data_IF_362516218831
#
_entry.id   IF_362516218831
#
_cell.length_a   1.000
_cell.length_b   1.000
_cell.length_c   1.000
_cell.angle_alpha   90.00
_cell.angle_beta   90.00
_cell.angle_gamma   90.00
#
_symmetry.space_group_name_H-M   'P 1'
#
loop_
_entity.id
_entity.type
_entity.pdbx_description
1 polymer ?
#
# COMPACT_ATOMS: atom_id res chain seq x y z
N UNK A 1 36.83 -18.28 -64.21
CA UNK A 1 37.57 -16.75 -63.83
C UNK A 1 36.76 -15.88 -63.28
N UNK A 2 36.41 -15.83 -61.33
CA UNK A 2 35.68 -14.82 -60.55
C UNK A 2 34.15 -15.10 -61.16
N UNK A 3 33.21 -15.33 -60.18
CA UNK A 3 33.81 -14.24 -58.78
C UNK A 3 32.43 -14.95 -57.52
N UNK A 4 32.91 -15.32 -56.24
CA UNK A 4 32.40 -15.79 -55.44
C UNK A 4 31.32 -14.28 -54.49
N UNK A 5 30.13 -14.30 -54.35
CA UNK A 5 29.40 -14.07 -53.45
C UNK A 5 27.93 -14.27 -53.35
N UNK A 6 27.01 -14.12 -52.34
CA UNK A 6 27.34 -13.16 -51.06
C UNK A 6 25.90 -14.04 -49.80
N UNK A 7 26.46 -14.95 -49.25
CA UNK A 7 25.39 -15.36 -48.20
C UNK A 7 24.65 -14.22 -47.25
N UNK A 8 23.60 -13.99 -47.90
CA UNK A 8 22.35 -13.54 -47.55
C UNK A 8 21.95 -13.74 -45.60
N UNK A 9 22.55 -13.44 -45.13
CA UNK A 9 22.03 -13.80 -43.63
C UNK A 9 20.93 -12.65 -43.25
N UNK A 10 19.70 -13.07 -43.09
CA UNK A 10 19.22 -11.79 -42.42
C UNK A 10 19.30 -12.40 -40.98
N UNK A 11 20.05 -11.08 -40.32
CA UNK A 11 19.90 -10.92 -38.67
C UNK A 11 18.73 -9.73 -38.51
N UNK A 12 17.70 -10.48 -38.00
CA UNK A 12 16.56 -9.56 -37.34
C UNK A 12 16.64 -9.20 -36.00
N UNK A 13 17.53 -8.32 -35.54
CA UNK A 13 17.72 -7.54 -34.10
C UNK A 13 16.31 -7.05 -33.71
N UNK A 14 15.34 -7.88 -33.01
CA UNK A 14 14.72 -7.47 -33.01
C UNK A 14 14.63 -6.94 -31.12
N UNK A 15 14.50 -5.54 -30.92
CA UNK A 15 14.76 -4.75 -29.68
C UNK A 15 13.80 -5.08 -28.75
N UNK A 16 14.82 -5.60 -27.43
CA UNK A 16 14.30 -5.30 -26.31
C UNK A 16 14.20 -3.86 -25.76
N UNK A 17 12.86 -3.52 -25.76
CA UNK A 17 11.81 -2.02 -25.09
C UNK A 17 12.50 -2.50 -23.76
N UNK A 18 13.65 -2.41 -23.05
CA UNK A 18 13.90 -2.24 -21.73
C UNK A 18 13.10 -1.20 -21.36
N UNK A 19 11.55 -1.19 -20.66
CA UNK A 19 10.86 -0.39 -19.91
C UNK A 19 11.96 -0.09 -18.81
N UNK A 20 12.70 0.67 -18.59
CA UNK A 20 13.49 1.57 -17.69
C UNK A 20 12.50 2.37 -16.77
N UNK A 21 11.47 1.99 -16.07
CA UNK A 21 10.84 2.69 -15.38
C UNK A 21 11.86 3.02 -13.88
N UNK A 22 12.37 4.70 -14.23
CA UNK A 22 12.78 4.78 -13.75
C UNK A 22 12.63 4.98 -12.04
N UNK A 23 12.54 4.69 -11.08
CA UNK A 23 12.27 4.45 -10.05
C UNK A 23 13.07 6.27 -9.52
N UNK A 24 11.86 7.37 -9.41
CA UNK A 24 12.86 8.73 -9.29
C UNK A 24 12.72 8.11 -7.73
N UNK A 25 14.20 8.01 -6.85
CA UNK A 25 14.05 8.28 -5.66
C UNK A 25 13.71 9.77 -5.14
N UNK A 26 12.37 10.20 -5.00
CA UNK A 26 12.45 11.62 -4.71
C UNK A 26 12.15 11.86 -2.88
N UNK A 27 13.01 12.12 -2.60
CA UNK A 27 13.46 12.12 -1.38
C UNK A 27 12.68 12.90 -0.69
N UNK A 28 11.53 14.12 -1.42
CA UNK A 28 10.64 14.72 -0.46
C UNK A 28 9.24 14.15 -1.38
N UNK A 29 9.01 13.19 -1.44
CA UNK A 29 7.78 12.92 -2.08
C UNK A 29 6.62 12.70 -0.96
N UNK A 30 5.50 13.20 -1.23
CA UNK A 30 4.69 12.85 0.04
C UNK A 30 3.98 11.50 -0.40
N UNK A 31 3.68 10.94 0.99
CA UNK A 31 3.05 9.68 0.98
C UNK A 31 1.34 9.71 0.43
N UNK A 32 0.86 8.89 -0.12
CA UNK A 32 -0.22 9.00 -0.43
C UNK A 32 -1.20 7.66 0.30
N UNK A 33 -2.03 8.35 0.71
CA UNK A 33 -2.86 7.63 1.53
C UNK A 33 -4.53 7.54 1.02
N UNK A 34 -4.91 6.39 0.89
CA UNK A 34 -6.06 5.33 -0.02
C UNK A 34 -7.21 5.12 1.17
N UNK A 35 -8.54 5.88 1.56
CA UNK A 35 -9.66 4.91 2.75
C UNK A 35 -10.32 4.42 1.80
N UNK A 36 -10.67 3.32 1.75
CA UNK A 36 -11.64 2.90 1.17
C UNK A 36 -12.49 1.77 2.42
N UNK A 37 -14.01 2.76 1.96
CA UNK A 37 -14.87 2.72 2.83
C UNK A 37 -15.75 1.54 2.45
N UNK A 38 -15.25 0.78 1.98
CA UNK A 38 -16.19 -0.47 1.04
C UNK A 38 -16.85 -0.05 -1.15
N UNK A 39 -17.77 1.02 -0.41
CA UNK A 39 -18.55 1.57 -1.74
C UNK A 39 -17.51 3.21 -2.36
N UNK A 40 -17.03 3.85 -1.17
CA UNK A 40 -16.48 5.14 -1.69
C UNK A 40 -14.71 5.18 -1.26
N UNK A 41 -14.34 5.65 -1.83
CA UNK A 41 -12.74 5.50 -2.09
C UNK A 41 -12.22 7.07 -1.57
N UNK A 42 -11.51 7.39 -0.86
CA UNK A 42 -10.71 9.10 -0.41
C UNK A 42 -9.01 8.26 -0.98
N UNK A 43 -8.74 9.61 -1.53
CA UNK A 43 -7.38 9.48 -1.78
C UNK A 43 -6.82 11.02 -1.76
N UNK A 44 -5.62 11.17 -0.62
CA UNK A 44 -5.32 12.31 -0.32
C UNK A 44 -3.89 12.21 -0.24
N UNK A 45 -2.86 13.13 0.11
CA UNK A 45 -1.59 13.33 -0.50
C UNK A 45 -1.04 13.74 1.24
N UNK A 46 -0.24 13.40 1.92
CA UNK A 46 0.50 13.91 3.34
C UNK A 46 1.86 14.33 3.18
N UNK A 47 2.18 15.63 3.69
CA UNK A 47 3.61 14.96 3.90
C UNK A 47 4.12 14.02 4.48
N UNK A 48 5.91 13.54 4.00
CA UNK A 48 6.84 11.85 4.90
C UNK A 48 7.45 12.56 5.65
N UNK A 49 7.11 12.60 6.86
CA UNK A 49 7.83 12.80 7.90
C UNK A 49 9.12 11.72 8.53
N UNK A 50 10.33 12.35 8.62
CA UNK A 50 11.17 10.91 9.00
C UNK A 50 10.91 10.26 10.57
N UNK A 51 10.78 8.84 10.21
CA UNK A 51 9.81 7.94 11.08
C UNK A 51 8.67 7.95 10.83
N UNK A 52 7.70 8.61 10.04
CA UNK A 52 6.40 8.64 10.06
C UNK A 52 5.72 7.14 10.05
N UNK A 53 4.56 6.36 10.54
CA UNK A 53 4.37 5.57 10.86
C UNK A 53 2.89 5.29 10.15
N UNK A 54 2.51 4.01 9.72
CA UNK A 54 1.40 3.83 9.00
C UNK A 54 -0.24 4.48 9.52
N UNK A 55 -0.10 4.71 10.81
CA UNK A 55 -1.30 4.96 11.58
C UNK A 55 -0.71 5.93 11.54
N UNK A 56 0.47 7.43 12.30
CA UNK A 56 0.58 8.69 11.92
C UNK A 56 -0.23 9.14 10.64
N UNK A 57 0.55 8.66 9.66
CA UNK A 57 0.25 9.25 8.23
C UNK A 57 -1.74 9.31 8.10
N UNK A 58 -2.14 7.90 8.72
CA UNK A 58 -3.81 8.02 8.66
C UNK A 58 -4.33 8.93 9.16
N UNK A 59 -3.75 9.39 10.81
CA UNK A 59 -4.19 10.22 11.41
C UNK A 59 -4.17 11.73 11.35
N UNK A 60 -2.84 12.04 10.17
CA UNK A 60 -2.90 13.21 9.52
C UNK A 60 -4.10 13.50 8.46
N UNK A 61 -4.51 13.12 8.05
CA UNK A 61 -5.79 13.20 6.57
C UNK A 61 -7.20 12.62 7.41
N UNK A 62 -7.71 12.12 8.93
CA UNK A 62 -8.84 11.53 9.12
C UNK A 62 -9.20 11.54 10.73
N UNK A 63 -9.90 11.59 11.38
CA UNK A 63 -10.22 11.19 12.36
C UNK A 63 -9.86 9.66 13.01
N UNK A 64 -8.94 9.33 13.83
CA UNK A 64 -8.78 7.63 13.63
C UNK A 64 -9.54 7.30 15.22
N UNK A 65 -9.82 6.29 15.47
CA UNK A 65 -10.42 5.86 17.07
C UNK A 65 -9.79 4.44 17.01
N UNK A 66 -8.61 4.02 18.20
CA UNK A 66 -8.08 2.99 18.07
C UNK A 66 -8.66 2.33 19.53
N UNK A 67 -7.91 0.81 19.50
CA UNK A 67 -8.25 -0.03 20.48
C UNK A 67 -7.16 -0.93 20.52
N UNK A 68 -6.76 -0.11 21.92
CA UNK A 68 -5.50 -1.02 22.62
C UNK A 68 -5.83 -2.58 22.77
N UNK A 69 -5.07 -3.68 22.42
CA UNK A 69 -5.10 -4.90 22.80
C UNK A 69 -3.85 -5.68 23.44
N UNK A 70 -3.22 -6.03 24.46
CA UNK A 70 -1.86 -5.88 24.87
C UNK A 70 -0.82 -5.35 24.43
N UNK A 71 -0.07 -5.54 22.88
CA UNK A 71 0.98 -4.83 22.14
C UNK A 71 0.27 -4.44 20.98
N UNK A 72 -0.95 -4.68 20.99
CA UNK A 72 -1.52 -4.18 19.57
C UNK A 72 -2.60 -3.05 19.58
N UNK A 73 -1.89 -1.85 18.42
CA UNK A 73 -3.28 -0.91 18.26
C UNK A 73 -3.83 -1.11 17.32
N UNK A 74 -5.20 -1.69 17.34
CA UNK A 74 -6.48 -2.06 15.84
C UNK A 74 -6.63 -0.14 15.95
N UNK A 75 -7.04 -0.39 14.96
CA UNK A 75 -7.53 0.60 14.58
C UNK A 75 -9.43 0.72 14.07
N UNK A 76 -9.81 0.95 14.89
CA UNK A 76 -11.44 0.59 14.94
C UNK A 76 -12.91 1.34 14.37
N UNK A 77 -11.90 3.10 14.01
CA UNK A 77 -12.89 4.11 13.78
C UNK A 77 -11.99 4.64 12.70
N UNK A 78 -12.29 4.81 11.28
CA UNK A 78 -11.93 6.24 10.31
C UNK A 78 -13.06 7.02 9.80
N UNK A 79 -13.31 8.29 10.24
CA UNK A 79 -13.68 9.42 9.94
C UNK A 79 -15.54 9.07 11.56
N UNK A 80 -16.60 8.60 10.42
CA UNK A 80 -17.44 8.04 11.40
C UNK A 80 -17.63 6.85 10.89
N UNK A 81 -17.07 5.84 10.50
CA UNK A 81 -17.07 4.48 9.89
C UNK A 81 -16.58 3.75 10.86
N UNK A 82 -17.08 3.17 11.70
CA UNK A 82 -16.57 2.03 13.16
C UNK A 82 -16.75 0.36 12.53
N UNK A 83 -15.61 -0.25 12.17
CA UNK A 83 -15.71 -1.77 12.46
C UNK A 83 -16.52 -2.53 13.46
N UNK A 84 -17.31 -3.21 13.51
CA UNK A 84 -17.62 -4.21 14.39
C UNK A 84 -17.08 -5.35 14.29
N UNK A 85 -16.21 -5.69 15.31
CA UNK A 85 -15.92 -7.32 15.70
C UNK A 85 -16.27 -8.56 15.12
N UNK A 86 -16.06 -9.40 14.25
CA UNK A 86 -15.95 -10.51 13.98
C UNK A 86 -16.97 -10.53 12.65
N UNK A 87 -17.33 -9.24 11.79
CA UNK A 87 -18.36 -8.42 11.11
C UNK A 87 -17.56 -7.87 10.05
N UNK A 88 -16.93 -6.49 10.45
CA UNK A 88 -16.34 -5.71 9.73
C UNK A 88 -14.66 -5.01 9.95
N UNK A 89 -14.06 -4.79 9.77
CA UNK A 89 -12.88 -4.41 9.98
C UNK A 89 -12.02 -3.40 9.01
N UNK A 90 -11.20 -2.63 10.00
CA UNK A 90 -10.12 -1.82 9.33
C UNK A 90 -8.63 -2.57 8.82
N UNK A 91 -8.53 -2.76 7.79
CA UNK A 91 -7.49 -3.01 7.14
C UNK A 91 -6.26 -2.32 6.61
N UNK A 92 -4.94 -2.16 6.45
CA UNK A 92 -3.94 -2.01 5.74
C UNK A 92 -3.39 -2.61 4.46
N UNK A 93 -2.69 -1.78 3.65
CA UNK A 93 -1.85 -2.00 2.57
C UNK A 93 -0.85 -1.23 2.71
N UNK A 94 0.85 -1.33 1.79
CA UNK A 94 1.62 -0.36 1.82
C UNK A 94 2.05 -1.25 0.50
N UNK A 95 1.86 -0.20 -0.51
CA UNK A 95 2.13 -0.38 -2.02
C UNK A 95 1.55 -1.61 -2.70
N UNK A 96 0.28 -1.46 -2.30
CA UNK A 96 -0.74 -2.78 -2.66
C UNK A 96 -0.10 -3.98 -2.15
N UNK A 97 0.53 -4.26 -1.58
CA UNK A 97 0.96 -5.43 -0.85
C UNK A 97 0.67 -5.53 0.55
N UNK A 98 -0.26 -6.59 1.12
CA UNK A 98 -0.24 -6.54 2.94
C UNK A 98 0.87 -6.33 3.32
N UNK A 99 0.86 -5.77 4.70
CA UNK A 99 2.15 -5.73 6.05
C UNK A 99 2.00 -6.74 6.92
N UNK A 100 3.21 -7.35 7.60
CA UNK A 100 2.87 -8.22 8.58
C UNK A 100 3.39 -7.44 9.63
N UNK A 101 3.12 -6.42 9.53
CA UNK A 101 4.01 -5.11 10.84
C UNK A 101 2.57 -4.63 11.39
N UNK A 102 2.30 -4.74 12.62
CA UNK A 102 1.33 -3.48 12.94
C UNK A 102 1.54 -2.22 12.21
N UNK A 103 0.64 -0.86 12.07
CA UNK A 103 0.18 0.15 11.65
C UNK A 103 1.34 0.92 12.50
N UNK A 104 1.40 0.83 13.49
CA UNK A 104 1.93 1.46 14.88
C UNK A 104 3.86 1.14 14.30
N UNK A 105 3.67 0.30 13.89
CA UNK A 105 4.98 -0.39 13.60
C UNK A 105 6.01 -0.65 12.46
N UNK A 106 5.04 -0.13 11.11
CA UNK A 106 5.30 0.24 9.97
C UNK A 106 5.83 1.55 9.14
N UNK A 107 6.87 1.81 9.38
CA UNK A 107 7.33 3.15 8.61
C UNK A 107 7.14 3.13 7.34
N UNK A 108 6.73 4.15 6.96
CA UNK A 108 6.68 4.44 5.03
C UNK A 108 7.43 5.54 5.14
N UNK A 109 7.94 5.28 3.52
CA UNK A 109 8.99 6.34 3.18
C UNK A 109 8.47 6.83 1.92
N UNK A 110 9.15 8.45 1.79
CA UNK A 110 8.19 8.86 0.32
C UNK A 110 8.24 8.20 -0.38
N UNK A 111 6.68 9.25 -1.23
CA UNK A 111 6.49 8.04 -2.46
C UNK A 111 5.69 7.18 -2.25
N UNK A 112 5.83 6.23 -0.69
CA UNK A 112 4.41 4.93 -0.60
C UNK A 112 3.10 5.17 -0.65
N UNK A 113 2.62 4.71 -1.05
CA UNK A 113 0.96 4.33 -1.17
C UNK A 113 0.48 3.80 -0.09
N UNK A 114 -0.53 4.17 1.03
CA UNK A 114 -1.20 3.50 1.85
C UNK A 114 -2.68 3.41 1.86
N UNK A 115 -3.23 2.17 1.78
CA UNK A 115 -4.36 1.60 1.62
C UNK A 115 -5.20 1.28 2.87
N UNK A 116 -5.71 2.11 3.19
CA UNK A 116 -6.94 1.05 4.64
C UNK A 116 -8.05 0.88 3.46
N UNK A 117 -8.77 -0.23 4.26
CA UNK A 117 -10.15 -1.26 3.62
C UNK A 117 -10.45 -1.56 4.55
N UNK A 118 -11.64 -0.49 4.61
CA UNK A 118 -13.07 -1.23 5.68
C UNK A 118 -13.74 -3.17 4.64
N UNK A 119 -13.73 -3.85 5.29
CA UNK A 119 -14.18 -5.34 4.42
C UNK A 119 -14.14 -6.04 5.84
N UNK A 120 -14.68 -7.48 5.48
CA UNK A 120 -15.52 -8.53 6.32
C UNK A 120 -13.67 -8.99 7.31
N UNK A 121 -14.29 -8.48 8.48
CA UNK A 121 -13.37 -8.66 9.60
C UNK A 121 -13.35 -10.55 9.74
N UNK A 122 -12.14 -11.07 9.08
CA UNK A 122 -12.00 -12.17 9.35
C UNK A 122 -10.80 -12.85 10.60
N UNK A 123 -9.87 -11.39 11.48
CA UNK A 123 -9.09 -11.92 12.25
C UNK A 123 -10.11 -12.28 13.50
N UNK A 124 -10.94 -11.36 13.84
CA UNK A 124 -11.82 -11.91 15.32
C UNK A 124 -13.18 -13.05 14.81
N UNK A 125 -13.64 -13.24 14.04
CA UNK A 125 -14.10 -14.31 13.90
C UNK A 125 -13.43 -15.73 14.46
N UNK A 126 -12.41 -15.66 14.58
CA UNK A 126 -11.67 -17.27 14.51
C UNK A 126 -11.64 -17.30 16.10
N UNK A 127 -11.96 -15.92 17.12
CA UNK A 127 -11.60 -16.01 18.52
C UNK A 127 -13.13 -16.01 19.37
N UNK A 128 -13.95 -15.99 18.33
CA UNK A 128 -15.61 -16.04 19.13
C UNK A 128 -16.25 -16.65 18.98
N UNK A 129 -15.61 -17.82 18.09
CA UNK A 129 -16.25 -19.57 17.92
C UNK A 129 -15.86 -20.90 18.62
N UNK A 130 -15.64 -20.14 20.37
CA UNK A 130 -15.86 -21.04 21.50
C UNK A 130 -16.73 -21.07 22.36
#
# INVERSE_FOLDING_TARGET
MKIKGFLGGIFIMLIFSTCNSKKTDNVNAPVTIEINYGEKMRTVNTPCEVGLTCLEALQHVAIVETHPVNEYVFVTTIDSLKGVPGIKGWYYKVNRKPSNKLSINQVVYPGDTITWVYKDDVCSRTVNNK
#
